data_IF_499599464307
#
_entry.id   IF_499599464307
#
_cell.length_a   1.000
_cell.length_b   1.000
_cell.length_c   1.000
_cell.angle_alpha   90.00
_cell.angle_beta   90.00
_cell.angle_gamma   90.00
#
_symmetry.space_group_name_H-M   'P 1'
#
loop_
_entity.id
_entity.type
_entity.pdbx_description
1 polymer ?
#
# COMPACT_ATOMS: atom_id res chain seq x y z
N UNK A 1 6.45 35.99 43.76
CA UNK A 1 5.27 35.20 42.42
C UNK A 1 5.59 34.42 41.35
N UNK A 2 5.93 33.52 41.41
CA UNK A 2 6.85 33.10 40.04
C UNK A 2 5.75 32.76 38.79
N UNK A 3 5.79 33.51 37.85
CA UNK A 3 4.61 33.56 36.70
C UNK A 3 5.21 32.07 36.52
N UNK A 4 4.57 31.12 36.51
CA UNK A 4 4.56 29.61 35.97
C UNK A 4 4.38 29.83 34.10
N UNK A 5 4.63 30.15 33.69
CA UNK A 5 4.68 29.91 31.98
C UNK A 5 4.25 28.94 31.49
N UNK A 6 2.69 28.79 31.09
CA UNK A 6 2.12 28.00 30.87
C UNK A 6 2.82 27.07 29.12
N UNK A 7 3.78 26.10 29.61
CA UNK A 7 4.24 25.86 28.35
C UNK A 7 3.32 24.86 27.26
N UNK A 8 2.16 24.55 27.68
CA UNK A 8 1.48 24.22 26.68
C UNK A 8 0.75 25.20 25.30
N UNK A 9 0.26 26.08 26.63
CA UNK A 9 -0.01 27.89 25.88
C UNK A 9 0.70 28.42 25.04
N UNK A 10 2.02 28.24 25.11
CA UNK A 10 3.08 28.77 24.40
C UNK A 10 3.45 28.29 23.07
N UNK A 11 3.44 26.74 23.44
CA UNK A 11 3.27 25.72 21.96
C UNK A 11 2.43 25.59 21.17
N UNK A 12 0.76 25.99 21.70
CA UNK A 12 -0.35 26.50 21.06
C UNK A 12 -0.35 27.91 20.10
N UNK A 13 0.33 28.68 20.63
CA UNK A 13 0.70 30.49 20.06
C UNK A 13 1.63 30.58 19.30
N UNK A 14 2.48 29.43 19.06
CA UNK A 14 3.62 28.71 18.33
C UNK A 14 2.96 28.04 16.78
N UNK A 15 1.84 27.64 17.03
CA UNK A 15 1.03 26.82 15.60
C UNK A 15 1.12 27.38 14.55
N UNK A 16 1.09 27.04 13.35
CA UNK A 16 0.67 27.53 12.24
C UNK A 16 -1.43 27.73 12.23
N UNK A 17 -1.66 28.53 11.80
CA UNK A 17 -3.23 28.20 11.39
C UNK A 17 -3.58 28.04 10.05
N UNK A 18 -4.46 26.70 10.10
CA UNK A 18 -4.83 26.42 8.68
C UNK A 18 -6.45 26.72 8.36
N UNK A 19 -6.59 27.73 7.90
CA UNK A 19 -8.33 28.03 7.26
C UNK A 19 -8.48 27.03 6.05
N UNK A 20 -10.00 26.41 6.42
CA UNK A 20 -10.49 25.29 5.77
C UNK A 20 -11.94 26.40 5.21
N UNK A 21 -11.71 26.35 3.85
CA UNK A 21 -12.96 26.82 3.15
C UNK A 21 -13.97 25.38 2.66
N UNK A 22 -15.33 25.54 2.82
CA UNK A 22 -16.05 24.29 3.03
C UNK A 22 -17.58 24.14 2.42
N UNK A 23 -17.70 23.82 1.75
CA UNK A 23 -19.64 24.03 1.50
C UNK A 23 -20.52 23.66 2.20
N UNK A 24 -19.50 22.70 2.64
CA UNK A 24 -20.64 22.04 4.06
C UNK A 24 -20.87 22.46 5.62
N UNK A 25 -21.80 23.19 5.58
CA UNK A 25 -22.10 24.14 6.68
C UNK A 25 -23.01 23.29 7.19
N UNK A 26 -24.04 22.65 7.39
CA UNK A 26 -24.48 21.28 8.59
C UNK A 26 -23.64 20.34 9.01
N UNK A 27 -21.80 20.76 8.35
CA UNK A 27 -21.38 19.77 9.06
C UNK A 27 -20.75 20.01 10.52
N UNK A 28 -20.43 19.21 11.82
CA UNK A 28 -19.83 19.31 13.13
C UNK A 28 -18.60 19.91 12.50
N UNK A 29 -18.36 21.09 12.88
CA UNK A 29 -16.33 21.68 13.03
C UNK A 29 -15.46 20.65 13.07
N UNK A 30 -15.49 19.57 14.21
CA UNK A 30 -14.50 18.59 14.39
C UNK A 30 -14.43 17.56 13.14
N UNK A 31 -15.77 17.25 12.27
CA UNK A 31 -16.35 16.14 11.08
C UNK A 31 -15.46 16.70 10.19
N UNK A 32 -15.32 18.07 10.05
CA UNK A 32 -14.79 18.93 8.78
C UNK A 32 -13.25 18.78 8.82
N UNK A 33 -12.71 19.12 9.95
CA UNK A 33 -11.12 18.89 10.47
C UNK A 33 -10.36 17.48 10.17
N UNK A 34 -11.36 16.48 11.00
CA UNK A 34 -11.17 15.05 10.69
C UNK A 34 -10.82 14.61 9.30
N UNK A 35 -11.97 15.17 8.53
CA UNK A 35 -11.89 14.89 6.72
C UNK A 35 -10.99 15.49 6.05
N UNK A 36 -10.95 16.21 6.46
CA UNK A 36 -9.26 16.93 5.92
C UNK A 36 -8.51 16.58 6.18
N UNK A 37 -8.14 16.37 7.26
CA UNK A 37 -6.76 15.83 7.83
C UNK A 37 -6.63 14.41 7.30
N UNK A 38 -8.19 13.96 6.47
CA UNK A 38 -7.66 12.49 5.72
C UNK A 38 -7.19 12.49 4.61
N UNK A 39 -7.06 13.72 3.97
CA UNK A 39 -6.15 14.36 2.78
C UNK A 39 -5.15 13.28 2.34
N UNK A 40 -4.61 13.37 3.87
CA UNK A 40 -3.01 13.18 3.34
C UNK A 40 -2.65 11.35 3.30
N UNK A 41 -4.10 10.69 3.34
CA UNK A 41 -4.33 9.02 2.71
C UNK A 41 -4.46 8.96 1.34
N UNK A 42 -4.74 10.17 1.02
CA UNK A 42 -5.08 10.63 -0.82
C UNK A 42 -3.90 10.52 -1.42
N UNK A 43 -3.22 11.56 -0.38
CA UNK A 43 -1.97 11.90 -0.56
C UNK A 43 -0.47 10.95 -0.99
N UNK A 44 -0.65 10.05 0.21
CA UNK A 44 0.53 8.19 -0.07
C UNK A 44 0.03 7.80 -1.04
N UNK A 45 -1.91 7.65 -1.47
CA UNK A 45 -1.81 7.04 -2.76
C UNK A 45 -0.81 7.51 -4.25
N UNK A 46 -1.03 8.70 -4.15
CA UNK A 46 -0.50 10.35 -5.16
C UNK A 46 1.29 9.88 -5.30
N UNK A 47 1.73 9.12 -3.94
CA UNK A 47 2.86 9.50 -3.92
C UNK A 47 3.72 7.73 -4.38
N UNK A 48 2.70 6.96 -4.31
CA UNK A 48 2.38 6.00 -5.28
C UNK A 48 2.37 5.60 -6.34
N UNK A 49 1.40 6.56 -6.91
CA UNK A 49 1.23 6.61 -8.14
C UNK A 49 2.61 7.30 -9.33
N UNK A 50 3.49 7.69 -8.28
CA UNK A 50 5.02 8.39 -8.73
C UNK A 50 5.41 7.00 -8.41
N UNK A 51 5.94 6.74 -7.80
CA UNK A 51 6.66 5.26 -7.49
C UNK A 51 6.61 4.61 -8.47
N UNK A 52 7.80 4.74 -9.08
CA UNK A 52 8.66 3.71 -10.57
C UNK A 52 8.12 2.33 -9.87
N UNK A 53 8.41 1.81 -8.62
CA UNK A 53 8.57 0.67 -8.45
C UNK A 53 7.18 -0.50 -8.35
N UNK A 54 5.92 0.20 -7.89
CA UNK A 54 4.50 -0.24 -7.68
C UNK A 54 3.63 0.27 -8.77
N UNK A 55 3.55 1.73 -9.09
CA UNK A 55 2.64 1.79 -9.92
C UNK A 55 2.68 3.24 -10.91
N UNK A 56 3.52 3.22 -11.23
CA UNK A 56 4.60 3.83 -12.86
C UNK A 56 3.32 4.72 -13.20
N UNK A 57 3.30 5.87 -12.88
CA UNK A 57 2.44 6.68 -14.07
C UNK A 57 3.03 7.21 -15.20
N UNK A 58 4.04 7.81 -14.42
CA UNK A 58 5.44 8.37 -14.95
C UNK A 58 6.72 7.46 -15.13
N UNK A 59 7.37 7.79 -15.92
CA UNK A 59 7.76 8.65 -17.06
C UNK A 59 6.59 8.18 -18.16
N UNK A 60 5.84 8.68 -19.05
CA UNK A 60 5.01 8.52 -19.99
C UNK A 60 5.60 8.22 -21.22
N UNK A 61 6.10 7.34 -21.65
CA UNK A 61 6.60 6.86 -23.09
C UNK A 61 6.16 6.69 -24.71
N UNK A 62 4.56 7.13 -23.96
CA UNK A 62 3.91 7.07 -24.75
C UNK A 62 3.28 8.15 -25.75
N UNK A 63 3.22 7.55 -27.23
CA UNK A 63 3.24 9.17 -27.91
C UNK A 63 1.78 9.24 -28.48
N UNK A 64 0.43 8.32 -27.98
CA UNK A 64 -0.64 8.54 -28.88
C UNK A 64 -1.66 8.82 -27.40
N UNK A 65 -2.89 9.49 -27.77
CA UNK A 65 -3.52 9.97 -25.94
C UNK A 65 -4.09 8.33 -25.84
N UNK A 66 -4.73 7.87 -26.89
CA UNK A 66 -5.52 6.60 -26.51
C UNK A 66 -4.49 5.25 -25.76
N UNK A 67 -2.90 5.31 -25.79
CA UNK A 67 -1.92 4.76 -24.77
C UNK A 67 -1.79 5.02 -23.84
N UNK A 68 -1.87 6.20 -23.94
CA UNK A 68 -1.96 7.25 -22.03
C UNK A 68 -2.78 7.15 -21.57
N UNK A 69 -3.85 6.96 -21.74
CA UNK A 69 -5.09 6.32 -21.25
C UNK A 69 -5.61 5.36 -20.80
N UNK A 70 -5.03 3.98 -21.58
CA UNK A 70 -4.88 3.19 -21.76
C UNK A 70 -3.69 3.01 -20.19
N UNK A 71 -2.52 3.49 -20.39
CA UNK A 71 -1.93 3.36 -19.12
C UNK A 71 -2.53 3.77 -17.83
N UNK A 72 -2.40 4.96 -17.93
CA UNK A 72 -3.38 5.46 -16.92
C UNK A 72 -4.30 4.52 -16.20
N UNK A 73 -5.23 3.90 -16.82
CA UNK A 73 -6.43 3.02 -16.15
C UNK A 73 -5.59 1.99 -15.52
N UNK A 74 -4.68 1.41 -16.20
CA UNK A 74 -4.06 0.17 -15.92
C UNK A 74 -3.72 0.23 -14.28
N UNK A 75 -2.66 1.47 -14.75
CA UNK A 75 -1.84 2.39 -13.60
C UNK A 75 -2.64 2.00 -11.76
N UNK A 76 -4.49 2.84 -12.47
CA UNK A 76 -5.70 3.34 -11.44
C UNK A 76 -5.63 2.47 -11.02
N UNK A 77 -6.15 0.85 -11.51
CA UNK A 77 -6.29 -0.90 -11.23
C UNK A 77 -5.86 -1.28 -10.89
N UNK A 78 -4.21 -1.31 -10.93
CA UNK A 78 -3.24 -1.81 -9.98
C UNK A 78 -3.29 -1.24 -8.77
N UNK A 79 -3.05 0.18 -8.36
CA UNK A 79 -3.18 0.97 -7.34
C UNK A 79 -4.89 0.00 -6.39
N UNK A 80 -5.95 0.35 -7.09
CA UNK A 80 -6.88 -0.46 -6.06
C UNK A 80 -6.69 -1.75 -6.12
N UNK A 81 -5.95 -2.72 -6.84
CA UNK A 81 -5.40 -4.15 -6.18
C UNK A 81 -4.62 -3.81 -4.78
N UNK A 82 -4.08 -3.20 -4.74
CA UNK A 82 -2.13 -2.86 -3.95
C UNK A 82 -3.17 -2.40 -3.05
N UNK A 83 -4.51 -1.87 -2.73
CA UNK A 83 -5.28 -1.51 -1.88
C UNK A 83 -6.14 -2.34 -1.01
N UNK A 84 -6.20 -2.80 -2.02
CA UNK A 84 -7.48 -4.38 -1.89
C UNK A 84 -6.40 -5.83 -0.68
N UNK A 85 -5.24 -5.76 -1.33
CA UNK A 85 -4.53 -6.57 -0.91
C UNK A 85 -3.73 -5.86 0.57
N UNK A 86 -3.30 -4.57 0.74
CA UNK A 86 -2.98 -3.96 1.97
C UNK A 86 -4.19 -3.77 2.99
N UNK A 87 -5.75 -4.17 2.46
CA UNK A 87 -6.82 -3.87 3.47
C UNK A 87 -7.21 -5.57 4.05
N UNK A 88 -6.98 -6.58 3.14
CA UNK A 88 -6.88 -8.09 3.23
C UNK A 88 -5.70 -8.30 4.33
N UNK A 89 -4.30 -7.73 4.37
CA UNK A 89 -3.36 -8.03 5.09
C UNK A 89 -3.29 -6.81 6.39
N UNK A 90 -4.37 -5.97 6.40
CA UNK A 90 -4.31 -4.93 7.55
C UNK A 90 -3.76 -5.64 8.81
N UNK A 91 -4.17 -6.53 9.71
CA UNK A 91 -3.61 -7.23 10.56
C UNK A 91 -2.06 -7.44 10.31
N UNK A 92 -1.43 -7.35 9.69
CA UNK A 92 0.02 -7.73 9.75
C UNK A 92 0.66 -6.28 9.85
N UNK A 93 0.02 -5.06 10.31
CA UNK A 93 0.89 -3.93 10.27
C UNK A 93 1.78 -3.18 9.65
N UNK A 94 1.73 -3.75 8.64
CA UNK A 94 3.01 -3.37 7.69
C UNK A 94 2.60 -2.64 6.79
N UNK A 95 3.39 -1.74 6.23
CA UNK A 95 3.10 -0.93 5.50
C UNK A 95 2.89 -1.41 3.41
N UNK A 96 2.21 -1.00 2.74
CA UNK A 96 2.08 -1.54 1.34
C UNK A 96 3.40 -1.92 0.52
N UNK A 97 4.23 -0.82 0.51
CA UNK A 97 5.54 -1.53 0.30
C UNK A 97 6.00 -2.52 0.60
N UNK A 98 6.36 -2.52 2.13
CA UNK A 98 6.76 -3.95 2.87
C UNK A 98 5.69 -4.95 2.56
N UNK A 99 4.75 -4.69 2.63
CA UNK A 99 3.69 -5.95 2.21
C UNK A 99 4.09 -6.52 0.72
N UNK A 100 4.42 -5.62 -0.71
CA UNK A 100 5.21 -5.91 -1.73
C UNK A 100 6.64 -6.67 -1.65
N UNK A 101 7.29 -5.79 -1.55
CA UNK A 101 8.68 -6.72 -0.95
C UNK A 101 8.78 -7.81 -0.73
N UNK A 102 7.57 -8.32 0.85
CA UNK A 102 7.91 -9.83 1.71
C UNK A 102 7.26 -10.68 0.39
N UNK A 103 6.09 -10.29 -0.86
CA UNK A 103 5.35 -10.99 -1.37
C UNK A 103 6.37 -11.68 -3.00
N UNK A 104 7.44 -10.58 -2.65
CA UNK A 104 8.31 -10.31 -4.11
C UNK A 104 9.64 -11.22 -3.75
N UNK A 105 9.50 -11.63 -2.38
CA UNK A 105 10.44 -12.59 -1.87
C UNK A 105 9.97 -13.72 -1.81
N UNK A 106 9.03 -14.29 -1.83
CA UNK A 106 8.68 -15.67 -2.47
C UNK A 106 8.84 -16.33 -3.51
N UNK A 107 9.44 -16.95 -3.25
CA UNK A 107 10.57 -17.36 -4.69
C UNK A 107 9.91 -19.01 -5.01
N UNK A 108 9.84 -19.42 -5.86
CA UNK A 108 9.04 -20.91 -6.15
C UNK A 108 10.20 -21.11 -7.75
N UNK A 109 10.11 -23.09 -7.57
CA UNK A 109 11.37 -23.54 -8.32
C UNK A 109 11.00 -24.47 -8.73
N UNK A 110 11.58 -25.09 -10.01
CA UNK A 110 10.81 -26.22 -10.64
C UNK A 110 12.13 -27.53 -10.11
N UNK A 111 11.25 -28.34 -8.97
CA UNK A 111 12.13 -29.40 -8.83
C UNK A 111 11.91 -30.69 -9.04
N UNK A 112 12.86 -31.33 -9.07
CA UNK A 112 12.65 -32.95 -9.93
C UNK A 112 12.77 -33.91 -8.14
N UNK A 113 11.43 -34.61 -8.33
CA UNK A 113 10.89 -35.56 -7.10
C UNK A 113 12.08 -36.67 -7.27
N UNK A 114 12.94 -37.53 -7.00
CA UNK A 114 13.56 -38.19 -7.31
C UNK A 114 13.35 -39.37 -6.69
N UNK A 115 11.87 -39.25 -5.72
CA UNK A 115 11.26 -40.10 -5.35
C UNK A 115 9.70 -40.54 -5.66
N UNK A 116 9.52 -39.57 -6.68
CA UNK A 116 8.49 -39.82 -7.50
C UNK A 116 9.07 -40.09 -8.99
N UNK A 117 9.91 -40.99 -9.02
CA UNK A 117 9.86 -41.28 -10.76
C UNK A 117 10.55 -40.22 -11.10
N UNK A 118 11.50 -39.50 -11.09
CA UNK A 118 11.30 -37.49 -11.43
C UNK A 118 10.25 -37.28 -11.89
N UNK A 119 9.16 -37.26 -11.44
CA UNK A 119 8.37 -36.29 -11.76
C UNK A 119 9.37 -34.85 -11.72
N UNK A 120 8.75 -33.55 -12.16
CA UNK A 120 9.24 -32.22 -11.95
C UNK A 120 7.56 -31.57 -11.26
N UNK A 121 8.05 -31.13 -9.95
CA UNK A 121 7.20 -30.63 -9.42
C UNK A 121 7.66 -28.80 -8.57
N UNK A 122 6.92 -28.27 -8.58
CA UNK A 122 6.56 -26.72 -8.10
C UNK A 122 6.87 -26.64 -6.68
N UNK A 123 7.86 -26.34 -6.53
CA UNK A 123 8.31 -26.27 -4.98
C UNK A 123 8.52 -24.55 -4.77
N UNK A 124 8.29 -24.58 -2.79
CA UNK A 124 8.65 -22.41 -2.91
C UNK A 124 10.01 -22.54 -2.37
N UNK A 125 10.54 -21.68 -2.20
CA UNK A 125 11.93 -21.70 -1.45
C UNK A 125 11.79 -21.68 -0.09
N UNK A 126 13.08 -21.27 0.40
CA UNK A 126 12.76 -21.01 2.05
C UNK A 126 11.86 -19.85 2.43
N UNK A 127 10.98 -19.35 3.34
CA UNK A 127 10.31 -18.19 3.25
C UNK A 127 10.40 -17.82 5.09
N UNK A 128 11.51 -16.31 5.05
CA UNK A 128 10.94 -16.05 6.52
C UNK A 128 9.72 -16.14 7.29
N UNK A 129 9.63 -15.75 8.68
CA UNK A 129 8.58 -15.55 9.50
C UNK A 129 7.31 -15.07 8.73
N UNK A 130 7.54 -13.76 8.53
CA UNK A 130 6.53 -12.56 7.77
C UNK A 130 5.79 -13.46 6.38
N UNK A 131 6.63 -13.79 5.48
CA UNK A 131 6.54 -14.56 4.13
C UNK A 131 5.75 -15.98 4.27
N UNK A 132 6.19 -16.76 5.48
CA UNK A 132 5.32 -17.66 5.40
C UNK A 132 3.70 -17.32 6.33
N UNK A 133 3.74 -16.35 7.04
CA UNK A 133 2.43 -16.09 7.30
C UNK A 133 1.88 -15.43 6.54
N UNK A 134 2.04 -14.42 5.00
CA UNK A 134 1.44 -13.74 4.31
C UNK A 134 1.14 -14.88 3.02
N UNK A 135 1.54 -15.92 3.24
CA UNK A 135 1.61 -17.10 1.85
C UNK A 135 0.21 -17.45 2.44
N UNK A 136 0.30 -18.07 3.82
CA UNK A 136 -0.65 -18.99 4.15
C UNK A 136 -1.79 -18.22 4.51
N UNK A 137 -1.90 -16.68 4.99
CA UNK A 137 -2.96 -16.17 4.76
C UNK A 137 -3.87 -15.83 3.66
N UNK A 138 -3.10 -15.61 2.62
CA UNK A 138 -3.37 -15.31 1.32
C UNK A 138 -3.98 -16.71 0.69
N UNK A 139 -3.48 -17.87 1.36
CA UNK A 139 -3.81 -18.83 0.42
C UNK A 139 -3.03 -19.52 -0.75
N UNK A 140 -1.98 -18.85 -1.15
CA UNK A 140 -1.06 -19.15 -2.44
C UNK A 140 -0.54 -20.32 -2.41
N UNK A 141 -0.72 -21.13 -1.43
CA UNK A 141 -0.22 -22.93 -1.38
C UNK A 141 -1.21 -23.35 -2.44
N UNK A 142 -2.51 -22.99 -3.17
CA UNK A 142 -3.30 -23.36 -4.38
C UNK A 142 -2.80 -23.48 -5.48
N UNK A 143 -2.20 -22.41 -5.58
CA UNK A 143 -1.27 -21.77 -6.84
C UNK A 143 0.09 -23.42 -6.99
N UNK A 144 0.27 -23.55 -6.03
CA UNK A 144 1.52 -24.55 -5.92
C UNK A 144 1.27 -25.96 -6.42
N UNK A 145 -0.14 -26.69 -6.26
CA UNK A 145 -0.29 -27.79 -6.24
C UNK A 145 -1.46 -28.46 -7.75
N UNK A 146 -0.77 -27.45 -8.34
CA UNK A 146 -1.79 -27.80 -9.56
C UNK A 146 -1.06 -28.43 -10.37
N UNK A 147 -0.66 -29.57 -10.32
CA UNK A 147 -0.27 -30.62 -11.01
C UNK A 147 -0.11 -31.88 -10.90
#
# INVERSE_FOLDING_TARGET
MYWIKDPEKERYDGFGKMVIFTDKDRWHSEKIVKTYNKKSLVEDDFKLLNDVLLVPIGPVNHHKDDNIRVHTFLCVTGLIFYRYLAYRCKHFHISLKRLVEELSGIRIALAENKAKSGKIELVVEEMDSTQARLFSHLNLGKFITAG
#
